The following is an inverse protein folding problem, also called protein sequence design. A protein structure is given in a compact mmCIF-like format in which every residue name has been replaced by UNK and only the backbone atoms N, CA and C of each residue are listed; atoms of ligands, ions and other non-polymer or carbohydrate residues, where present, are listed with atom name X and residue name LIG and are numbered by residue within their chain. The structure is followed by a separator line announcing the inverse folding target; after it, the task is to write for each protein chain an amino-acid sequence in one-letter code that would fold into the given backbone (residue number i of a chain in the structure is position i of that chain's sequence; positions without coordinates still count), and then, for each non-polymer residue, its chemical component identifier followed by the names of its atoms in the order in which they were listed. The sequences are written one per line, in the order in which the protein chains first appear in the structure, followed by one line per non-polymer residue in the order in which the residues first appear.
data_IF_323262268995
#
_entry.id   IF_323262268995
#
_cell.length_a   1.000
_cell.length_b   1.000
_cell.length_c   1.000
_cell.angle_alpha   90.00
_cell.angle_beta   90.00
_cell.angle_gamma   90.00
#
_symmetry.space_group_name_H-M   'P 1'
#
loop_
_entity.id
_entity.type
_entity.pdbx_description
1 polymer ?
#
# COMPACT_ATOMS: atom_id res chain seq x y z
N UNK A 1 -1.19 23.14 31.51
CA UNK A 1 -1.62 22.62 30.50
C UNK A 1 -1.91 23.28 29.34
N UNK A 2 -1.52 23.78 28.42
CA UNK A 2 -2.69 24.72 27.19
C UNK A 2 -3.22 23.58 26.59
N UNK A 3 -4.27 23.58 26.60
CA UNK A 3 -5.46 22.78 26.08
C UNK A 3 -5.05 22.68 24.17
N UNK A 4 -4.50 22.17 23.57
CA UNK A 4 -4.10 21.67 21.83
C UNK A 4 -5.42 22.57 21.40
N UNK A 5 -5.10 23.11 20.32
CA UNK A 5 -6.29 23.65 19.19
C UNK A 5 -7.32 22.79 18.36
N UNK A 6 -8.65 22.74 18.50
CA UNK A 6 -9.57 22.13 17.72
C UNK A 6 -8.58 21.66 16.64
N UNK A 7 -8.81 20.32 15.97
CA UNK A 7 -8.42 19.76 14.86
C UNK A 7 -9.17 20.94 13.71
N UNK A 8 -8.55 21.69 12.89
CA UNK A 8 -8.86 22.50 11.77
C UNK A 8 -7.68 21.84 10.64
N UNK A 9 -7.94 21.35 9.33
CA UNK A 9 -7.49 20.99 8.36
C UNK A 9 -7.00 22.25 7.37
N UNK A 10 -8.07 23.49 7.70
CA UNK A 10 -7.52 24.50 6.96
C UNK A 10 -6.73 25.25 7.30
N UNK A 11 -6.80 25.55 8.62
CA UNK A 11 -5.43 26.15 9.90
C UNK A 11 -4.25 25.93 9.39
N UNK A 12 -4.22 24.22 9.61
CA UNK A 12 -3.04 23.86 9.21
C UNK A 12 -2.32 23.71 8.47
N UNK A 13 -3.41 23.48 7.19
CA UNK A 13 -2.71 23.92 5.83
C UNK A 13 -1.81 25.19 5.46
N UNK A 14 -2.96 26.30 5.97
CA UNK A 14 -2.17 27.28 6.06
C UNK A 14 -0.65 27.88 6.80
N UNK A 15 -1.02 26.55 8.15
CA UNK A 15 0.32 26.80 8.66
C UNK A 15 1.72 26.10 8.37
N UNK A 16 1.52 24.70 7.48
CA UNK A 16 2.10 23.48 7.46
C UNK A 16 2.00 22.87 5.90
N UNK A 17 2.09 23.90 4.95
CA UNK A 17 1.67 23.72 3.30
C UNK A 17 2.30 22.64 3.18
N UNK A 18 3.62 22.34 3.20
CA UNK A 18 4.72 21.04 2.96
C UNK A 18 4.30 19.69 3.11
N UNK A 19 3.49 19.81 4.46
CA UNK A 19 2.93 18.79 4.82
C UNK A 19 2.12 17.79 3.93
N UNK A 20 1.19 18.61 2.95
CA UNK A 20 0.17 17.68 2.03
C UNK A 20 0.40 17.53 0.71
N UNK A 21 1.82 17.38 0.67
CA UNK A 21 2.83 17.42 -0.25
C UNK A 21 4.11 16.04 -0.18
N UNK A 22 3.61 15.35 0.85
CA UNK A 22 3.92 14.02 0.83
C UNK A 22 3.63 13.06 -0.20
N UNK A 23 4.66 12.45 -0.38
CA UNK A 23 3.96 10.92 -1.41
C UNK A 23 3.75 9.96 -0.18
N UNK A 24 2.65 9.06 -0.32
CA UNK A 24 2.38 7.84 0.39
C UNK A 24 2.13 7.14 -1.02
N UNK A 25 3.18 5.72 -0.44
CA UNK A 25 3.56 4.50 -1.82
C UNK A 25 2.27 3.51 -1.64
N UNK A 26 1.35 3.81 -0.83
CA UNK A 26 -0.15 2.45 -0.64
C UNK A 26 -1.26 3.21 -1.34
N UNK A 27 -2.32 2.45 -1.07
CA UNK A 27 -4.15 3.40 -1.22
C UNK A 27 -3.69 4.07 -2.58
N UNK A 28 -2.92 3.88 -3.65
CA UNK A 28 -3.39 5.16 -4.82
C UNK A 28 -4.77 4.82 -4.91
N UNK A 29 -5.88 3.92 -5.25
CA UNK A 29 -6.86 3.90 -6.34
C UNK A 29 -7.81 4.15 -5.00
N UNK A 30 -8.38 4.87 -4.90
CA UNK A 30 -9.95 4.88 -3.89
C UNK A 30 -11.30 4.55 -4.56
N UNK A 31 -11.78 3.11 -4.61
CA UNK A 31 -12.49 2.53 -5.20
C UNK A 31 -14.18 2.79 -4.29
N UNK A 32 -15.56 3.13 -4.64
CA UNK A 32 -15.99 2.93 -4.59
C UNK A 32 -17.11 1.57 -4.28
N UNK A 33 -17.20 1.23 -3.56
CA UNK A 33 -17.38 -0.14 -3.09
C UNK A 33 -16.78 -1.12 -3.50
N UNK A 34 -16.74 -2.42 -4.31
CA UNK A 34 -15.83 -3.58 -4.52
C UNK A 34 -15.57 -3.61 -6.06
N UNK A 35 -15.88 -2.88 -6.74
CA UNK A 35 -16.08 -2.99 -8.12
C UNK A 35 -15.22 -1.65 -8.30
N UNK A 36 -13.96 -2.16 -9.21
CA UNK A 36 -13.17 -0.89 -10.29
C UNK A 36 -13.76 -0.52 -10.98
N UNK A 37 -13.84 1.10 -11.28
CA UNK A 37 -13.81 1.67 -12.85
C UNK A 37 -13.26 0.80 -13.68
N UNK A 38 -13.39 0.91 -15.03
CA UNK A 38 -13.51 0.68 -16.50
C UNK A 38 -11.83 0.91 -16.43
N UNK A 39 -11.10 1.95 -16.45
CA UNK A 39 -10.23 2.88 -16.39
C UNK A 39 -9.24 1.98 -15.30
N UNK A 40 -9.95 1.91 -14.63
CA UNK A 40 -8.45 1.28 -13.57
C UNK A 40 -7.97 -0.43 -13.69
N UNK A 41 -9.39 -1.09 -14.16
CA UNK A 41 -9.12 -2.16 -14.45
C UNK A 41 -8.11 -2.18 -16.10
N UNK A 42 -8.53 -1.43 -16.79
CA UNK A 42 -7.31 -1.55 -18.33
C UNK A 42 -6.17 -0.84 -17.68
N UNK A 43 -5.79 0.10 -16.73
CA UNK A 43 -4.49 0.08 -16.15
C UNK A 43 -4.04 -1.03 -15.17
N UNK A 44 -4.72 -1.73 -14.59
CA UNK A 44 -4.38 -3.03 -14.07
C UNK A 44 -3.68 -3.73 -14.77
N UNK A 45 -4.91 -4.33 -16.06
CA UNK A 45 -4.15 -5.28 -16.89
C UNK A 45 -2.90 -5.15 -17.75
N UNK A 46 -2.95 -3.65 -17.86
CA UNK A 46 -1.32 -3.40 -18.48
C UNK A 46 -0.04 -3.49 -17.36
N UNK A 47 -0.86 -3.40 -16.15
CA UNK A 47 0.35 -2.95 -15.44
C UNK A 47 0.95 -4.67 -14.98
N UNK A 48 -0.11 -5.93 -15.06
CA UNK A 48 0.18 -7.19 -14.93
C UNK A 48 1.24 -7.62 -15.96
N UNK A 49 0.83 -7.17 -17.40
CA UNK A 49 1.74 -7.87 -18.39
C UNK A 49 2.97 -7.02 -18.66
N UNK A 50 3.03 -5.68 -18.10
CA UNK A 50 4.84 -5.19 -18.13
C UNK A 50 4.87 -5.69 -16.77
N UNK A 51 4.50 -6.12 -15.89
CA UNK A 51 5.19 -7.12 -14.94
C UNK A 51 6.30 -8.28 -15.11
N UNK A 52 5.16 -8.97 -16.06
CA UNK A 52 5.21 -10.39 -16.44
C UNK A 52 6.75 -10.21 -17.37
N UNK A 53 6.37 -8.97 -17.76
CA UNK A 53 7.61 -8.73 -18.94
C UNK A 53 8.77 -8.44 -18.18
N UNK A 54 9.10 -7.60 -17.22
CA UNK A 54 10.11 -7.35 -16.40
C UNK A 54 10.45 -8.71 -15.97
N UNK A 55 9.72 -9.65 -15.17
CA UNK A 55 9.92 -11.19 -14.79
C UNK A 55 10.69 -11.81 -15.16
N UNK A 56 9.53 -11.90 -16.99
CA UNK A 56 11.08 -12.41 -17.53
C UNK A 56 12.49 -11.94 -18.45
N UNK A 57 12.30 -10.50 -18.21
CA UNK A 57 13.79 -9.99 -18.04
C UNK A 57 14.80 -9.77 -17.44
N UNK A 58 14.12 -9.69 -16.25
CA UNK A 58 14.88 -10.24 -14.99
C UNK A 58 15.88 -11.64 -14.27
N UNK A 59 14.94 -12.68 -15.20
CA UNK A 59 14.96 -14.16 -15.45
C UNK A 59 16.06 -14.32 -16.65
N UNK A 60 16.14 -13.69 -17.64
CA UNK A 60 17.22 -13.61 -18.67
C UNK A 60 18.63 -13.18 -17.92
N UNK A 61 18.34 -11.99 -17.38
CA UNK A 61 19.69 -11.36 -16.74
C UNK A 61 20.36 -12.21 -15.87
N UNK A 62 19.72 -13.17 -14.73
CA UNK A 62 19.96 -14.20 -14.25
C UNK A 62 20.26 -15.36 -14.71
N UNK A 63 19.68 -15.69 -15.86
CA UNK A 63 20.70 -17.03 -16.56
C UNK A 63 22.04 -16.61 -17.16
N UNK A 64 22.21 -15.47 -17.32
CA UNK A 64 23.73 -14.80 -17.61
C UNK A 64 25.08 -15.47 -16.81
N UNK A 65 24.40 -15.14 -15.71
CA UNK A 65 25.21 -15.31 -13.85
C UNK A 65 25.03 -16.91 -13.66
N UNK A 66 23.50 -17.59 -13.99
CA UNK A 66 23.74 -19.14 -12.96
C UNK A 66 23.62 -20.15 -13.93
N UNK A 67 23.54 -20.12 -15.41
CA UNK A 67 23.62 -20.63 -16.30
C UNK A 67 22.43 -21.42 -16.45
N UNK A 68 21.36 -21.05 -16.11
CA UNK A 68 19.64 -21.21 -16.04
C UNK A 68 19.80 -21.77 -18.00
N UNK A 69 19.42 -22.85 -18.31
CA UNK A 69 19.52 -23.53 -19.51
C UNK A 69 17.71 -23.53 -20.45
N UNK A 70 16.70 -23.46 -19.00
CA UNK A 70 15.37 -23.62 -19.66
C UNK A 70 14.46 -22.70 -19.57
N UNK A 71 13.80 -22.50 -20.42
CA UNK A 71 12.84 -21.31 -20.22
C UNK A 71 11.92 -20.95 -19.19
N UNK A 72 11.42 -22.26 -18.35
CA UNK A 72 10.41 -22.43 -17.33
C UNK A 72 11.65 -21.92 -16.38
N UNK A 73 12.59 -22.71 -16.02
CA UNK A 73 13.51 -22.16 -15.11
C UNK A 73 13.75 -20.88 -14.94
N UNK A 74 13.88 -20.09 -16.23
CA UNK A 74 14.55 -18.81 -16.17
C UNK A 74 13.06 -17.92 -15.84
N UNK A 75 11.72 -17.93 -16.44
CA UNK A 75 10.70 -17.58 -15.39
C UNK A 75 10.66 -17.59 -14.37
N UNK A 76 10.96 -18.49 -13.44
CA UNK A 76 10.46 -18.70 -12.30
C UNK A 76 11.91 -18.14 -11.22
N UNK A 77 13.06 -18.33 -11.85
CA UNK A 77 13.83 -17.28 -10.85
C UNK A 77 13.71 -15.75 -11.23
N UNK A 78 13.51 -15.12 -12.37
CA UNK A 78 13.14 -13.77 -12.55
C UNK A 78 11.86 -13.54 -11.52
N UNK A 79 10.91 -14.01 -11.70
CA UNK A 79 10.06 -14.15 -10.14
C UNK A 79 10.13 -14.03 -8.98
N UNK A 80 10.91 -15.48 -8.62
CA UNK A 80 11.36 -15.32 -7.38
C UNK A 80 12.70 -14.05 -7.31
N UNK A 81 12.92 -13.67 -7.95
CA UNK A 81 14.26 -12.59 -7.80
C UNK A 81 13.61 -10.98 -7.71
N UNK A 82 12.75 -10.57 -8.71
CA UNK A 82 11.16 -9.93 -8.17
C UNK A 82 11.02 -9.44 -6.77
N UNK A 83 11.01 -10.71 -6.04
CA UNK A 83 10.14 -10.83 -4.98
C UNK A 83 10.96 -9.53 -3.62
N UNK A 84 12.25 -10.14 -3.55
CA UNK A 84 12.95 -9.54 -2.96
C UNK A 84 12.65 -7.80 -3.03
N UNK A 85 12.41 -7.34 -4.00
CA UNK A 85 12.47 -6.08 -4.84
C UNK A 85 11.01 -5.26 -4.17
N UNK A 86 9.74 -6.05 -4.68
CA UNK A 86 8.27 -5.90 -3.83
C UNK A 86 8.57 -5.69 -2.02
N UNK A 87 9.30 -6.72 -1.82
CA UNK A 87 9.24 -6.78 -0.47
C UNK A 87 9.63 -5.75 0.41
N UNK A 88 10.85 -5.38 0.03
CA UNK A 88 11.29 -3.34 0.27
C UNK A 88 10.41 -2.67 0.39
N UNK A 89 10.16 -2.83 -0.82
CA UNK A 89 8.88 -1.77 -1.75
C UNK A 89 7.96 -2.12 -0.64
N UNK A 90 7.26 -2.77 -0.41
CA UNK A 90 6.21 -2.97 0.60
C UNK A 90 6.19 -2.89 1.93
N UNK A 91 7.45 -3.13 2.98
CA UNK A 91 8.16 -2.53 3.80
C UNK A 91 8.62 -0.62 3.99
N UNK A 92 8.47 -0.54 2.93
CA UNK A 92 8.55 1.09 2.90
C UNK A 92 6.82 1.73 3.22
N UNK A 93 6.42 1.27 2.43
CA UNK A 93 4.71 1.57 2.34
C UNK A 93 4.13 1.20 4.12
N UNK A 94 4.42 -0.04 4.13
CA UNK A 94 4.14 -0.46 5.47
C UNK A 94 4.46 0.75 6.92
N UNK A 95 5.91 1.26 6.98
CA UNK A 95 6.13 1.78 7.28
C UNK A 95 5.22 3.52 7.37
N UNK A 96 4.80 3.65 6.35
CA UNK A 96 4.10 4.70 6.38
C UNK A 96 2.98 4.97 6.66
N UNK A 97 2.15 3.74 6.21
CA UNK A 97 0.78 2.98 6.66
C UNK A 97 1.00 3.39 8.44
N UNK A 98 1.90 2.48 9.03
CA UNK A 98 1.82 1.90 10.40
C UNK A 98 1.47 3.81 10.80
N UNK A 99 1.88 4.73 10.41
CA UNK A 99 2.19 6.24 11.04
C UNK A 99 1.12 6.86 10.19
N UNK A 100 0.18 6.66 9.74
CA UNK A 100 -1.06 7.77 8.82
C UNK A 100 -2.19 6.71 8.69
N UNK A 101 -2.18 5.60 8.46
CA UNK A 101 -2.98 4.63 7.70
C UNK A 101 -3.33 2.96 8.99
N UNK A 102 -4.19 3.45 10.01
CA UNK A 102 -3.75 2.37 10.72
C UNK A 102 -4.80 1.01 10.40
N UNK A 103 -5.83 1.58 9.16
CA UNK A 103 -6.59 0.19 8.91
C UNK A 103 -5.63 -0.68 7.79
N UNK A 104 -4.85 0.03 7.22
CA UNK A 104 -3.79 -0.08 6.37
C UNK A 104 -2.78 -0.95 6.64
N UNK A 105 -2.23 -0.75 7.91
CA UNK A 105 -1.01 -1.96 8.32
C UNK A 105 -1.13 -2.87 8.41
N UNK A 106 -2.40 -3.46 8.49
CA UNK A 106 -2.86 -4.72 8.99
C UNK A 106 -2.95 -5.50 7.46
N UNK A 107 -3.44 -4.98 6.29
CA UNK A 107 -3.44 -5.76 5.13
C UNK A 107 -2.16 -5.49 4.67
N UNK A 108 -1.40 -4.32 4.93
CA UNK A 108 0.19 -4.43 4.07
C UNK A 108 1.00 -5.67 4.97
N UNK A 109 1.27 -5.68 6.30
CA UNK A 109 1.53 -7.27 7.08
C UNK A 109 1.55 -8.55 6.39
N UNK A 110 -0.01 -8.70 5.83
CA UNK A 110 -0.31 -10.10 5.35
C UNK A 110 0.41 -9.98 3.98
N UNK A 111 0.04 -8.61 3.24
CA UNK A 111 0.86 -8.91 2.00
C UNK A 111 2.47 -9.50 2.74
N UNK A 112 3.26 -9.08 3.41
CA UNK A 112 4.87 -9.62 3.84
C UNK A 112 4.48 -10.80 3.82
N UNK A 113 4.04 -11.52 4.59
CA UNK A 113 3.84 -12.83 5.00
C UNK A 113 3.33 -13.63 3.85
N UNK A 114 2.80 -13.26 2.69
CA UNK A 114 2.37 -13.63 1.80
C UNK A 114 3.11 -14.05 0.79
N UNK A 115 4.34 -12.47 0.69
CA UNK A 115 5.45 -12.69 -0.37
C UNK A 115 6.36 -13.70 0.25
N UNK A 116 6.41 -13.77 1.17
CA UNK A 116 7.20 -14.90 2.32
C UNK A 116 7.36 -16.53 1.75
N UNK A 117 5.80 -16.85 1.87
CA UNK A 117 5.12 -18.04 1.64
C UNK A 117 5.28 -18.03 -0.11
N UNK A 118 4.98 -17.25 -0.71
CA UNK A 118 5.36 -17.25 -2.43
C UNK A 118 6.29 -17.32 -2.74
N UNK A 119 7.59 -17.12 -1.58
CA UNK A 119 8.75 -17.05 -2.20
C UNK A 119 9.42 -18.45 -2.04
N UNK A 120 8.62 -19.10 -1.12
CA UNK A 120 9.30 -20.35 -0.68
C UNK A 120 8.58 -21.18 -1.38
N UNK A 121 7.52 -21.27 -2.26
CA UNK A 121 6.53 -22.12 -3.59
C UNK A 121 7.51 -22.14 -4.31
N UNK A 122 7.93 -20.53 -4.81
CA UNK A 122 8.67 -20.39 -5.93
C UNK A 122 10.34 -20.95 -6.19
N UNK A 123 10.62 -21.13 -4.71
CA UNK A 123 12.05 -21.63 -4.62
C UNK A 123 12.13 -23.36 -4.67
N UNK A 124 10.88 -24.11 -3.93
CA UNK A 124 10.76 -25.18 -3.96
C UNK A 124 10.19 -25.49 -5.28
N UNK A 125 9.56 -24.91 -6.35
CA UNK A 125 8.99 -25.23 -8.07
C UNK A 125 10.16 -25.10 -8.64
N UNK A 126 11.36 -24.23 -8.70
CA UNK A 126 12.61 -24.21 -9.13
C UNK A 126 13.38 -25.39 -9.01
N UNK A 127 13.57 -25.81 -7.62
CA UNK A 127 14.36 -27.06 -7.91
C UNK A 127 13.78 -28.41 -7.61
N UNK A 128 12.45 -28.37 -7.48
CA UNK A 128 11.57 -29.80 -7.19
C UNK A 128 11.08 -30.30 -8.68
N UNK A 129 10.00 -29.26 -8.84
CA UNK A 129 8.45 -29.40 -10.05
C UNK A 129 8.81 -28.82 -10.97
N UNK A 130 9.44 -27.69 -11.32
CA UNK A 130 9.30 -26.63 -12.60
C UNK A 130 8.23 -26.38 -13.53
N UNK A 131 7.13 -26.33 -12.47
CA UNK A 131 6.00 -26.16 -13.27
C UNK A 131 5.41 -25.01 -13.81
N UNK A 132 5.32 -24.57 -14.86
CA UNK A 132 4.22 -23.39 -15.34
C UNK A 132 3.12 -22.78 -14.49
N UNK A 133 2.18 -24.32 -14.36
CA UNK A 133 1.39 -24.02 -13.52
C UNK A 133 1.42 -23.19 -12.76
N UNK A 134 2.46 -23.43 -11.59
CA UNK A 134 3.03 -22.80 -10.48
C UNK A 134 3.17 -21.63 -10.36
N UNK A 135 4.25 -21.32 -11.55
CA UNK A 135 4.80 -20.05 -11.80
C UNK A 135 3.58 -19.53 -12.08
N UNK A 136 2.78 -19.60 -13.24
CA UNK A 136 1.43 -18.61 -13.26
C UNK A 136 0.77 -18.47 -12.20
N UNK A 137 0.24 -19.57 -11.14
CA UNK A 137 -0.68 -19.13 -9.99
C UNK A 137 0.23 -18.11 -9.13
N UNK A 138 1.73 -18.27 -9.16
CA UNK A 138 2.08 -17.27 -8.32
C UNK A 138 1.79 -16.07 -8.62
N UNK A 139 2.60 -15.64 -9.96
CA UNK A 139 2.30 -14.35 -10.46
C UNK A 139 0.68 -14.20 -10.70
N UNK A 140 0.03 -14.61 -10.64
CA UNK A 140 -1.48 -13.93 -10.51
C UNK A 140 -1.80 -13.60 -9.38
N UNK A 141 -1.41 -14.77 -8.01
CA UNK A 141 -1.51 -14.40 -6.32
C UNK A 141 -0.92 -13.09 -6.38
N UNK A 142 0.34 -12.75 -6.64
CA UNK A 142 1.74 -11.45 -6.46
C UNK A 142 0.59 -10.39 -7.07
N UNK A 143 0.42 -10.55 -8.28
CA UNK A 143 -0.74 -9.17 -8.74
C UNK A 143 -1.85 -9.16 -8.44
N UNK A 144 -2.77 -9.88 -7.91
CA UNK A 144 -3.75 -9.42 -7.17
C UNK A 144 -3.29 -9.12 -5.40
N UNK A 145 -2.07 -9.34 -4.99
CA UNK A 145 -1.84 -9.18 -3.84
C UNK A 145 -1.73 -7.58 -4.13
N UNK A 146 -0.45 -7.42 -4.81
CA UNK A 146 -0.05 -6.12 -5.22
C UNK A 146 -1.25 -5.36 -5.14
N UNK A 147 -2.38 -5.48 -6.55
CA UNK A 147 -3.53 -4.58 -6.81
C UNK A 147 -4.34 -4.64 -5.49
N UNK A 148 -4.63 -5.35 -5.13
CA UNK A 148 -5.82 -5.35 -4.26
C UNK A 148 -5.57 -4.92 -2.48
N UNK A 149 -4.29 -5.35 -1.92
CA UNK A 149 -3.89 -4.92 -0.76
C UNK A 149 -2.90 -3.66 -0.46
N UNK A 150 -1.76 -3.39 -1.88
CA UNK A 150 -1.20 -2.44 -1.42
C UNK A 150 -1.45 -0.97 -1.84
N UNK A 151 -1.83 -1.40 -3.16
CA UNK A 151 -2.57 -0.32 -4.11
C UNK A 151 -4.00 0.37 -4.16
N UNK A 152 -4.65 -0.39 -3.77
CA UNK A 152 -6.41 -0.49 -3.66
C UNK A 152 -6.69 -0.20 -2.29
N UNK A 153 -7.50 0.89 -2.44
CA UNK A 153 -8.60 1.14 -0.87
C UNK A 153 -9.65 0.67 -1.41
N UNK A 154 -10.76 -0.09 -1.36
CA UNK A 154 -11.63 -0.35 -1.72
C UNK A 154 -13.02 -0.29 -0.20
N UNK A 155 -14.30 -0.31 -0.69
CA UNK A 155 -15.39 -0.52 0.68
C UNK A 155 -15.88 0.99 0.88
N UNK A 156 -15.46 1.73 0.02
CA UNK A 156 -15.57 3.31 0.56
C UNK A 156 -17.41 3.30 0.15
N UNK A 157 -18.04 3.89 1.28
CA UNK A 157 -19.47 4.06 1.06
C UNK A 157 -19.88 4.43 -0.41
N UNK A 158 -21.36 4.17 -0.67
CA UNK A 158 -21.49 5.10 -2.45
C UNK A 158 -21.96 6.45 -2.15
N UNK A 159 -22.27 6.84 -0.55
CA UNK A 159 -22.27 8.18 -0.58
C UNK A 159 -21.53 8.81 -0.42
N UNK A 160 -19.98 8.33 -0.14
CA UNK A 160 -19.27 8.97 0.20
C UNK A 160 -18.66 9.90 -1.10
N UNK A 161 -18.62 11.08 -0.74
CA UNK A 161 -17.86 12.40 -1.38
C UNK A 161 -16.12 12.50 -1.84
N UNK A 162 -16.18 12.51 -2.80
CA UNK A 162 -14.66 12.71 -3.81
C UNK A 162 -13.88 13.67 -2.49
N UNK A 163 -14.75 14.51 -1.74
CA UNK A 163 -13.87 15.84 -1.20
C UNK A 163 -13.73 15.25 0.26
N UNK A 164 -14.22 13.87 1.05
CA UNK A 164 -13.81 13.36 1.96
C UNK A 164 -12.79 12.36 1.47
N UNK A 165 -12.90 11.53 0.28
CA UNK A 165 -11.78 10.99 0.16
C UNK A 165 -10.37 11.76 0.06
N UNK A 166 -10.71 12.70 -0.83
CA UNK A 166 -9.27 13.78 -0.79
C UNK A 166 -9.23 14.24 0.70
N UNK A 167 -9.86 14.49 1.54
CA UNK A 167 -9.19 15.32 2.82
C UNK A 167 -8.77 13.85 3.50
N UNK A 168 -9.07 12.69 3.57
CA UNK A 168 -8.32 11.21 4.08
C UNK A 168 -7.51 11.40 3.46
N UNK A 169 -6.86 11.32 2.42
CA UNK A 169 -5.39 11.73 1.92
C UNK A 169 -4.67 12.52 2.44
N UNK A 170 -5.31 13.58 2.80
CA UNK A 170 -4.48 15.16 3.20
C UNK A 170 -4.23 14.73 4.81
N UNK A 171 -5.31 14.51 5.49
CA UNK A 171 -5.04 13.45 6.61
C UNK A 171 -3.51 12.87 7.04
N UNK A 172 -3.69 11.82 6.03
CA UNK A 172 -2.80 10.91 6.02
C UNK A 172 -1.32 11.68 6.03
N UNK A 173 -0.99 12.39 4.68
CA UNK A 173 -0.06 12.88 4.62
C UNK A 173 0.52 13.90 5.73
N UNK A 174 -0.24 14.84 6.20
CA UNK A 174 -0.08 15.40 7.33
C UNK A 174 0.64 14.72 8.22
N UNK A 175 -0.34 13.53 8.72
CA UNK A 175 -0.20 12.86 9.74
C UNK A 175 1.94 12.50 9.61
N UNK A 176 1.66 11.32 8.72
CA UNK A 176 2.88 11.05 8.05
C UNK A 176 4.35 11.99 8.67
N UNK A 177 4.05 13.25 7.98
CA UNK A 177 4.77 14.58 7.76
C UNK A 177 5.34 14.93 9.56
N UNK A 178 4.06 14.69 10.16
CA UNK A 178 4.25 15.43 11.31
C UNK A 178 5.43 14.37 12.13
N UNK A 179 5.16 13.36 12.16
CA UNK A 179 6.32 12.20 12.59
C UNK A 179 7.10 12.38 12.60
N UNK A 180 7.57 12.73 11.20
CA UNK A 180 8.89 12.57 10.63
C UNK A 180 9.53 14.23 11.22
N UNK A 181 8.57 15.35 11.19
CA UNK A 181 9.13 16.55 12.08
C UNK A 181 9.19 16.41 13.73
N UNK A 182 8.98 15.55 14.47
CA UNK A 182 8.89 15.45 15.46
C UNK A 182 10.17 14.54 15.84
N UNK A 183 10.54 13.28 15.03
CA UNK A 183 11.58 12.99 15.34
C UNK A 183 12.85 13.63 15.04
N UNK A 184 12.72 15.02 13.90
CA UNK A 184 14.16 14.96 13.88
C UNK A 184 14.63 16.28 15.30
N UNK A 185 16.32 15.53 15.09
CA UNK A 185 17.18 15.48 16.44
C UNK A 185 17.57 17.43 16.58
N UNK A 186 17.13 18.32 15.53
CA UNK A 186 17.44 19.28 15.43
C UNK A 186 16.52 20.25 16.26
N UNK A 187 14.97 19.89 16.70
CA UNK A 187 14.23 20.56 17.02
C UNK A 187 14.41 20.42 18.96
N UNK A 188 13.78 21.91 18.78
CA UNK A 188 13.69 22.29 20.90
C UNK A 188 12.66 21.16 20.79
N UNK A 189 12.55 20.96 22.28
CA UNK A 189 11.20 19.94 23.13
C UNK A 189 9.76 20.48 22.56
N UNK A 190 9.43 21.30 22.85
CA UNK A 190 8.33 22.03 22.52
C UNK A 190 7.93 21.92 20.80
N UNK A 191 8.80 22.53 20.45
CA UNK A 191 8.67 21.84 18.54
C UNK A 191 8.14 20.44 18.52
N UNK A 192 9.08 19.42 19.46
CA UNK A 192 8.92 18.53 19.16
C UNK A 192 7.44 17.99 19.85
N UNK A 193 7.51 18.15 20.98
CA UNK A 193 6.27 17.87 21.22
C UNK A 193 4.92 18.78 20.71
N UNK A 194 5.14 19.51 20.02
CA UNK A 194 3.84 19.91 19.17
C UNK A 194 3.67 19.37 17.69
N UNK A 195 4.53 18.82 17.11
CA UNK A 195 4.41 18.05 15.96
C UNK A 195 3.94 16.80 16.00
N UNK A 196 4.25 15.94 17.49
CA UNK A 196 3.78 14.73 18.33
C UNK A 196 2.39 14.89 18.30
N UNK A 197 1.92 15.85 18.58
CA UNK A 197 0.68 16.25 19.50
C UNK A 197 -0.43 16.30 17.72
N UNK A 198 0.42 17.06 17.14
CA UNK A 198 -0.52 16.74 15.82
C UNK A 198 -0.44 15.96 14.99
N UNK A 199 0.52 14.57 15.38
CA UNK A 199 0.43 13.29 14.44
C UNK A 199 -0.71 12.60 15.19
N UNK A 200 -0.61 12.61 16.41
CA UNK A 200 -1.84 11.72 17.28
C UNK A 200 -3.18 12.33 16.96
N UNK A 201 -3.44 13.90 17.04
CA UNK A 201 -4.81 14.39 16.09
C UNK A 201 -5.19 13.81 15.40
N UNK A 202 -3.96 14.18 13.89
CA UNK A 202 -4.06 13.76 12.58
C UNK A 202 -4.78 12.10 12.69
N UNK A 203 -4.19 11.07 13.25
CA UNK A 203 -4.15 9.82 13.58
C UNK A 203 -5.58 9.45 13.85
N UNK A 204 -6.29 10.04 15.16
CA UNK A 204 -7.07 10.46 15.62
C UNK A 204 -8.74 10.73 14.71
N UNK A 205 -8.24 11.62 13.79
CA UNK A 205 -9.11 12.17 12.66
C UNK A 205 -9.02 11.50 11.39
N UNK A 206 -8.30 10.48 11.27
CA UNK A 206 -7.95 10.03 10.37
C UNK A 206 -8.94 8.43 10.60
N UNK A 207 -9.42 8.06 11.52
CA UNK A 207 -9.79 6.87 12.01
C UNK A 207 -11.44 7.53 12.24
N UNK A 208 -11.62 8.46 12.85
CA UNK A 208 -13.09 8.81 12.69
C UNK A 208 -13.75 9.26 11.05
N UNK A 209 -12.70 9.42 10.29
CA UNK A 209 -13.26 9.75 8.86
C UNK A 209 -13.71 8.21 8.10
N UNK A 210 -12.43 7.64 7.82
CA UNK A 210 -12.49 6.36 8.15
C UNK A 210 -13.76 5.42 7.87
N UNK A 211 -14.03 5.36 9.35
CA UNK A 211 -14.86 5.06 10.24
C UNK A 211 -16.67 5.23 9.47
N UNK A 212 -16.41 6.69 9.05
CA UNK A 212 -17.85 7.63 8.54
C UNK A 212 -17.63 6.99 6.99
N UNK A 213 -16.84 6.63 6.58
CA UNK A 213 -16.79 7.07 4.69
C UNK A 213 -16.59 5.23 3.79
N UNK A 214 -16.32 4.23 5.19
CA UNK A 214 -16.24 3.18 4.87
C UNK A 214 -16.95 2.46 5.25
N UNK A 215 -17.22 1.19 4.42
CA UNK A 215 -18.12 -0.22 4.92
C UNK A 215 -16.72 -0.61 6.52
N UNK A 216 -17.74 -1.02 7.62
CA UNK A 216 -16.99 -1.92 8.29
C UNK A 216 -16.06 -3.61 8.12
N UNK A 217 -17.35 -3.90 7.69
CA UNK A 217 -17.11 -5.09 6.79
C UNK A 217 -17.67 -5.16 5.33
N UNK A 218 -17.19 -6.78 4.77
CA UNK A 218 -17.83 -6.84 3.39
C UNK A 218 -19.22 -6.96 3.66
N UNK A 219 -19.83 -8.04 4.70
CA UNK A 219 -20.99 -8.28 4.80
C UNK A 219 -22.06 -6.56 5.13
N UNK A 220 -21.32 -5.67 5.67
CA UNK A 220 -22.29 -4.35 5.88
C UNK A 220 -22.16 -3.82 4.46
N UNK A 221 -21.39 -4.09 3.32
CA UNK A 221 -21.52 -3.62 2.43
C UNK A 221 -23.08 -4.43 1.59
N UNK A 222 -22.95 -5.89 0.60
CA UNK A 222 -23.78 -6.50 0.89
C UNK A 222 -25.28 -6.23 1.64
N UNK A 223 -25.32 -5.80 2.82
CA UNK A 223 -26.62 -5.62 3.14
C UNK A 223 -27.20 -3.82 2.87
N UNK A 224 -26.15 -3.30 2.12
CA UNK A 224 -26.87 -1.64 1.56
C UNK A 224 -26.52 -2.12 0.52
N UNK A 225 -26.86 -2.75 -0.41
CA UNK A 225 -27.42 -2.97 -2.18
C UNK A 225 -28.42 -3.55 -2.11
N UNK A 226 -29.11 -4.32 -0.99
CA UNK A 226 -30.39 -4.53 -1.01
C UNK A 226 -32.17 -3.48 0.03
#
# INVERSE_FOLDING_TARGET
MSEFPKFDLQHIQLKHPEAFFQRLNYSFFKVTGLSPTTSLLLQSMLAICLYALFCTLLGILLSHFIALSTPTHIIDAGILASIPLIYLFVIFAYYQAKYSAQSLTKRLQYLLYLLLGLSFVLAWNLKFYVSDLINFTCLFILYISMFCILFTEGLFKLDSRAVDRVRLQKIRQLSYWALKQSQKKALDAQQAYYFNQLHLQAMQEEQKLVQRIRYNSVSDFFQSEE
#
